data_IF_202869353286
#
_entry.id   IF_202869353286
#
_cell.length_a   1.000
_cell.length_b   1.000
_cell.length_c   1.000
_cell.angle_alpha   90.00
_cell.angle_beta   90.00
_cell.angle_gamma   90.00
#
_symmetry.space_group_name_H-M   'P 1'
#
loop_
_entity.id
_entity.type
_entity.pdbx_description
1 polymer ?
#
# COMPACT_ATOMS: atom_id res chain seq x y z
N UNK A 1 7.05 10.67 -20.68
CA UNK A 1 6.63 9.63 -20.49
C UNK A 1 6.70 9.34 -19.24
N UNK A 2 7.95 9.61 -18.47
CA UNK A 2 8.14 8.98 -17.03
C UNK A 2 7.39 10.29 -16.08
N UNK A 3 6.92 11.08 -16.08
CA UNK A 3 6.30 11.76 -15.48
C UNK A 3 5.21 11.29 -15.45
N UNK A 4 4.14 10.91 -16.57
CA UNK A 4 2.96 10.43 -16.29
C UNK A 4 2.90 9.15 -15.40
N UNK A 5 4.23 8.28 -15.83
CA UNK A 5 4.72 6.86 -14.98
C UNK A 5 4.62 7.23 -13.14
N UNK A 6 5.13 8.80 -12.68
CA UNK A 6 5.07 8.40 -11.74
C UNK A 6 4.04 9.47 -11.15
N UNK A 7 2.76 10.19 -12.18
CA UNK A 7 1.41 10.06 -11.57
C UNK A 7 0.62 9.16 -11.59
N UNK A 8 0.83 8.10 -12.67
CA UNK A 8 -0.27 7.44 -12.56
C UNK A 8 0.37 6.26 -11.27
N UNK A 9 1.15 5.91 -10.82
CA UNK A 9 2.05 5.11 -9.62
C UNK A 9 1.55 6.04 -8.36
N UNK A 10 2.00 7.44 -8.31
CA UNK A 10 1.01 8.24 -7.12
C UNK A 10 -0.23 7.96 -6.82
N UNK A 11 -1.06 8.35 -7.41
CA UNK A 11 -2.28 7.64 -7.67
C UNK A 11 -2.90 6.71 -7.31
N UNK A 12 -2.46 5.57 -8.15
CA UNK A 12 -2.70 4.39 -7.21
C UNK A 12 -2.63 4.40 -6.08
N UNK A 13 -1.25 4.75 -5.53
CA UNK A 13 -0.44 4.19 -4.04
C UNK A 13 -1.27 5.49 -2.94
N UNK A 14 -1.71 6.41 -3.21
CA UNK A 14 -3.29 7.00 -2.87
C UNK A 14 -4.44 6.58 -2.48
N UNK A 15 -4.68 5.92 -3.63
CA UNK A 15 -5.77 4.59 -3.87
C UNK A 15 -5.67 3.97 -2.70
N UNK A 16 -4.45 3.04 -2.72
CA UNK A 16 -3.42 2.24 -1.81
C UNK A 16 -4.01 2.52 -0.47
N UNK A 17 -3.55 3.95 0.17
CA UNK A 17 -3.21 4.56 1.23
C UNK A 17 -5.23 4.54 1.88
N UNK A 18 -6.14 4.83 0.75
CA UNK A 18 -7.20 4.79 1.57
C UNK A 18 -7.89 3.73 1.64
N UNK A 19 -7.38 2.31 1.38
CA UNK A 19 -7.61 0.98 1.13
C UNK A 19 -6.96 0.49 2.91
N UNK A 20 -5.90 1.16 2.97
CA UNK A 20 -5.35 0.39 4.20
C UNK A 20 -6.03 1.50 5.60
N UNK A 21 -6.72 2.36 5.43
CA UNK A 21 -7.52 3.54 6.65
C UNK A 21 -8.59 2.71 6.90
N UNK A 22 -9.10 2.37 6.02
CA UNK A 22 -10.55 1.54 5.51
C UNK A 22 -10.30 0.21 6.10
N UNK A 23 -9.51 -0.63 6.12
CA UNK A 23 -8.92 -1.65 6.85
C UNK A 23 -9.48 -1.53 8.42
N UNK A 24 -9.12 -0.62 9.18
CA UNK A 24 -9.76 -0.31 10.53
C UNK A 24 -11.14 -0.61 10.54
N UNK A 25 -11.94 -0.97 10.05
CA UNK A 25 -13.05 -1.36 10.10
C UNK A 25 -13.62 -2.52 10.12
N UNK A 26 -12.84 -3.44 9.91
CA UNK A 26 -12.49 -4.84 9.81
C UNK A 26 -10.75 -5.22 11.00
N UNK A 27 -10.19 -4.64 11.02
CA UNK A 27 -8.09 -5.21 11.57
C UNK A 27 -8.45 -4.08 12.87
N UNK A 28 -7.68 -4.75 13.90
CA UNK A 28 -7.82 -4.91 15.03
C UNK A 28 -6.35 -3.26 15.14
N UNK A 29 -6.29 -2.20 15.65
CA UNK A 29 -5.32 -1.57 15.96
C UNK A 29 -4.23 -1.46 15.86
N UNK A 30 -3.63 -2.39 16.28
CA UNK A 30 -1.96 -2.70 15.98
C UNK A 30 -1.95 -2.95 14.55
N UNK A 31 -2.58 -4.04 13.82
CA UNK A 31 -2.57 -4.26 12.31
C UNK A 31 -2.28 -2.92 11.74
N UNK A 32 -3.22 -2.43 11.79
CA UNK A 32 -3.61 -0.90 11.21
C UNK A 32 -2.55 -0.18 11.20
N UNK A 33 -1.30 -0.15 12.39
CA UNK A 33 -0.66 0.93 12.79
C UNK A 33 0.79 -0.03 11.51
N UNK A 34 0.64 -1.33 11.64
CA UNK A 34 1.37 -2.19 10.75
C UNK A 34 1.80 -1.49 9.34
N UNK A 35 0.44 -1.76 9.08
CA UNK A 35 -0.44 -1.43 7.79
C UNK A 35 0.13 -0.47 7.44
N UNK A 36 -0.05 0.69 7.90
CA UNK A 36 0.07 2.54 7.74
C UNK A 36 2.08 2.54 8.00
N UNK A 37 2.74 1.64 8.75
CA UNK A 37 4.01 1.63 8.73
C UNK A 37 4.70 1.54 7.32
N UNK A 38 4.09 -0.16 6.86
CA UNK A 38 4.05 -0.28 5.62
C UNK A 38 3.88 0.21 4.63
N UNK A 39 3.09 1.09 4.61
CA UNK A 39 2.39 2.15 3.29
C UNK A 39 3.72 3.06 2.95
N UNK A 40 3.61 3.90 4.40
CA UNK A 40 4.40 4.78 4.28
C UNK A 40 6.35 4.46 3.63
N UNK A 41 6.31 3.17 3.71
CA UNK A 41 7.75 2.80 3.31
C UNK A 41 7.65 2.28 2.01
N UNK A 42 6.46 2.00 1.17
CA UNK A 42 6.69 1.72 0.20
C UNK A 42 6.55 3.00 -0.42
N UNK A 43 5.74 3.88 0.18
CA UNK A 43 5.81 5.19 -0.44
C UNK A 43 7.30 6.33 -0.24
N UNK A 44 7.50 5.77 0.78
CA UNK A 44 9.37 6.10 0.56
C UNK A 44 10.02 5.63 -0.08
N UNK A 45 10.13 4.13 -0.75
CA UNK A 45 10.98 4.04 -1.95
C UNK A 45 10.33 4.29 -2.89
N UNK A 46 9.07 4.04 -2.87
CA UNK A 46 8.33 5.20 -4.56
C UNK A 46 9.17 6.28 -4.59
N UNK A 47 9.41 7.31 -3.79
CA UNK A 47 10.25 8.48 -3.64
C UNK A 47 11.31 8.47 -4.08
N UNK A 48 12.02 7.83 -3.48
CA UNK A 48 13.71 7.25 -3.88
C UNK A 48 13.98 6.34 -5.26
N UNK A 49 13.03 5.80 -5.85
CA UNK A 49 12.70 5.41 -7.34
C UNK A 49 12.69 6.56 -8.37
N UNK A 50 11.82 7.72 -8.19
CA UNK A 50 11.30 8.68 -8.28
C UNK A 50 12.99 9.32 -8.36
N UNK A 51 13.48 9.92 -7.76
CA UNK A 51 14.82 10.48 -7.30
C UNK A 51 15.59 9.55 -8.29
N UNK A 52 15.57 8.66 -8.36
CA UNK A 52 16.70 7.55 -9.26
C UNK A 52 15.96 7.57 -10.95
N UNK A 53 14.84 8.41 -11.25
CA UNK A 53 14.53 7.82 -12.68
C UNK A 53 13.99 6.86 -12.59
N UNK A 54 13.97 6.05 -12.41
CA UNK A 54 13.32 4.54 -12.42
C UNK A 54 11.74 4.37 -12.42
N UNK A 55 11.47 3.26 -13.38
CA UNK A 55 9.94 3.10 -13.77
C UNK A 55 9.52 2.20 -13.07
N UNK A 56 10.43 1.76 -11.80
CA UNK A 56 9.99 0.40 -10.96
C UNK A 56 9.33 1.46 -9.88
N UNK A 57 9.15 2.86 -10.13
CA UNK A 57 7.87 3.44 -9.40
C UNK A 57 6.57 2.72 -9.47
N UNK A 58 6.61 2.24 -10.65
CA UNK A 58 4.81 1.27 -11.03
C UNK A 58 5.12 0.25 -10.71
N UNK A 59 5.77 -0.57 -9.94
CA UNK A 59 5.54 -1.69 -9.06
C UNK A 59 5.10 -1.39 -7.60
N UNK A 60 5.44 -0.21 -7.30
CA UNK A 60 5.33 0.37 -6.02
C UNK A 60 3.89 -0.23 -5.48
N UNK A 61 2.86 1.04 -6.13
CA UNK A 61 1.46 0.80 -5.96
C UNK A 61 1.00 -0.72 -6.22
N UNK A 62 1.41 -1.38 -6.87
CA UNK A 62 0.66 -3.14 -7.20
C UNK A 62 1.65 -3.70 -5.69
N UNK A 63 2.37 -3.57 -5.12
CA UNK A 63 3.30 -4.52 -3.87
C UNK A 63 1.94 -3.76 -2.83
N UNK A 64 1.55 -2.54 -2.91
CA UNK A 64 0.95 -2.24 -1.98
C UNK A 64 -0.31 -2.87 -1.82
N UNK A 65 -1.02 -2.62 -2.62
CA UNK A 65 -2.27 -3.68 -3.27
C UNK A 65 -1.98 -4.85 -3.35
N UNK A 66 -1.23 -5.47 -3.69
CA UNK A 66 -1.09 -7.42 -3.26
C UNK A 66 -0.84 -7.61 -1.44
N UNK A 67 -0.02 -6.64 -0.93
CA UNK A 67 0.08 -7.16 0.18
C UNK A 67 -1.01 -7.01 1.21
N UNK A 68 -1.41 -6.02 0.89
CA UNK A 68 -2.96 -5.32 1.60
C UNK A 68 -4.00 -6.53 1.49
N UNK A 69 -4.11 -6.94 0.43
CA UNK A 69 -4.90 -7.86 -0.12
C UNK A 69 -4.83 -9.40 0.54
N UNK A 70 -3.39 -9.98 0.64
CA UNK A 70 -2.61 -10.77 1.37
C UNK A 70 -2.95 -10.64 2.85
N UNK A 71 -3.39 -9.64 3.26
CA UNK A 71 -3.00 -9.08 4.76
C UNK A 71 -4.46 -9.56 5.89
N UNK A 72 -5.17 -9.04 4.45
CA UNK A 72 -6.69 -8.79 4.84
C UNK A 72 -7.53 -10.16 4.59
N UNK A 73 -6.90 -10.89 3.55
CA UNK A 73 -7.64 -12.18 3.46
C UNK A 73 -6.95 -13.11 4.60
N UNK A 74 -5.41 -13.19 5.04
CA UNK A 74 -4.96 -13.91 6.28
C UNK A 74 -5.84 -13.65 7.31
N UNK A 75 -5.64 -12.56 7.65
CA UNK A 75 -6.18 -11.72 9.12
C UNK A 75 -7.95 -12.26 9.14
N UNK A 76 -8.54 -12.35 7.71
CA UNK A 76 -9.80 -13.25 7.91
C UNK A 76 -10.22 -14.57 8.37
N UNK A 77 -9.15 -15.23 7.64
CA UNK A 77 -8.80 -16.85 7.37
C UNK A 77 -8.24 -17.19 8.61
N UNK A 78 -7.16 -16.68 9.25
CA UNK A 78 -6.04 -17.47 10.42
C UNK A 78 -6.57 -16.31 11.43
N UNK A 79 -6.41 -15.17 11.54
CA UNK A 79 -6.66 -13.89 12.54
C UNK A 79 -8.38 -14.01 13.17
N UNK A 80 -8.95 -14.22 12.42
CA UNK A 80 -10.45 -13.82 12.56
C UNK A 80 -11.25 -13.08 12.86
N UNK A 81 -10.22 -12.07 11.63
CA UNK A 81 -10.85 -10.65 11.21
C UNK A 81 -12.38 -10.27 10.93
N UNK A 82 -12.86 -9.45 11.37
CA UNK A 82 -14.73 -10.15 10.55
C UNK A 82 -15.21 -8.54 10.63
N UNK A 83 -15.74 -7.69 9.52
CA UNK A 83 -16.59 -6.46 9.28
C UNK A 83 -17.75 -6.14 10.84
#
# INVERSE_FOLDING_TARGET
>A
MFVLAVVVAALAQLVAGYFYMASGLMAPLWAIALLGVWWVLLTYVGVRLVQRRSYLVLLVPVVAGVTWFAVMTFGEAVLGWTP
#
